data_IF_556884165177
#
_entry.id   IF_556884165177
#
_cell.length_a   1.000
_cell.length_b   1.000
_cell.length_c   1.000
_cell.angle_alpha   90.00
_cell.angle_beta   90.00
_cell.angle_gamma   90.00
#
_symmetry.space_group_name_H-M   'P 1'
#
loop_
_entity.id
_entity.type
_entity.pdbx_description
1 polymer ?
#
# COMPACT_ATOMS: atom_id res chain seq x y z
N UNK A 1 1.14 -77.04 45.73
CA UNK A 1 1.01 -75.47 45.73
C UNK A 1 1.97 -74.77 45.79
N UNK A 2 3.43 -75.44 45.97
CA UNK A 2 4.57 -74.50 46.64
C UNK A 2 5.42 -74.17 45.07
N UNK A 3 5.24 -75.35 44.26
CA UNK A 3 6.06 -75.01 42.89
C UNK A 3 5.58 -73.70 42.12
N UNK A 4 4.03 -73.47 42.16
CA UNK A 4 3.66 -72.38 41.19
C UNK A 4 3.86 -70.92 41.82
N UNK A 5 3.87 -71.15 43.63
CA UNK A 5 4.58 -69.68 43.62
C UNK A 5 5.70 -69.33 43.23
N UNK A 6 6.67 -70.25 43.52
CA UNK A 6 7.97 -70.04 42.81
C UNK A 6 8.04 -69.58 41.22
N UNK A 7 7.37 -70.24 40.07
CA UNK A 7 7.21 -69.89 39.22
C UNK A 7 6.79 -68.42 38.67
N UNK A 8 5.68 -67.96 39.89
CA UNK A 8 5.11 -66.59 39.53
C UNK A 8 5.95 -65.63 40.02
N UNK A 9 6.96 -66.18 41.25
CA UNK A 9 7.96 -65.04 41.15
C UNK A 9 9.42 -64.77 40.49
N UNK A 10 9.11 -65.80 39.23
CA UNK A 10 10.78 -65.95 38.79
C UNK A 10 10.26 -65.39 37.37
N UNK A 11 8.98 -64.87 36.91
CA UNK A 11 8.49 -64.47 36.16
C UNK A 11 8.07 -62.78 36.46
N UNK A 12 8.12 -62.30 37.78
CA UNK A 12 7.84 -61.12 37.49
C UNK A 12 9.16 -60.52 38.04
N UNK A 13 10.32 -61.01 38.19
CA UNK A 13 11.96 -60.80 38.00
C UNK A 13 12.48 -60.24 36.39
N UNK A 14 11.85 -60.76 35.33
CA UNK A 14 11.80 -60.10 34.21
C UNK A 14 11.41 -58.95 34.23
N UNK A 15 11.60 -58.17 35.00
CA UNK A 15 11.93 -56.25 35.26
C UNK A 15 12.97 -55.98 33.46
N UNK A 16 12.76 -55.41 32.76
CA UNK A 16 13.10 -54.88 32.09
C UNK A 16 14.73 -54.29 32.36
N UNK A 17 15.87 -54.60 32.37
CA UNK A 17 16.81 -54.31 32.25
C UNK A 17 16.49 -52.95 30.88
N UNK A 18 16.30 -51.86 31.34
CA UNK A 18 16.71 -50.96 30.54
C UNK A 18 17.95 -50.58 30.30
N UNK A 19 19.04 -51.00 29.68
CA UNK A 19 19.96 -50.36 29.34
C UNK A 19 20.50 -49.50 29.30
N UNK A 20 21.03 -48.20 29.67
CA UNK A 20 21.49 -46.78 30.31
C UNK A 20 22.94 -46.83 29.88
N UNK A 21 22.97 -46.52 28.37
CA UNK A 21 24.30 -46.16 27.68
C UNK A 21 25.03 -44.98 28.15
N UNK A 22 26.45 -44.73 28.28
CA UNK A 22 27.05 -43.84 27.91
C UNK A 22 27.15 -43.34 26.58
N UNK A 23 27.16 -41.98 26.25
CA UNK A 23 27.36 -42.07 25.05
C UNK A 23 28.60 -41.11 25.16
N UNK A 24 29.86 -41.03 24.11
CA UNK A 24 31.04 -40.11 23.84
C UNK A 24 31.13 -40.24 22.48
N UNK A 25 32.15 -39.16 22.23
CA UNK A 25 32.68 -39.05 21.10
C UNK A 25 33.74 -37.98 21.18
N UNK A 26 34.07 -38.07 19.86
CA UNK A 26 35.37 -36.92 19.09
C UNK A 26 34.54 -36.06 18.38
N UNK A 27 34.95 -34.53 18.50
CA UNK A 27 34.66 -33.90 17.09
C UNK A 27 36.02 -33.11 17.31
N UNK A 28 36.22 -32.82 15.72
CA UNK A 28 37.67 -32.66 15.03
C UNK A 28 37.28 -31.64 13.88
N UNK A 29 38.30 -31.16 13.50
CA UNK A 29 38.19 -30.05 12.09
C UNK A 29 38.50 -31.10 10.91
N UNK A 30 37.47 -31.03 9.99
CA UNK A 30 37.84 -32.20 8.58
C UNK A 30 38.79 -31.66 7.90
N UNK A 31 39.36 -30.64 8.33
CA UNK A 31 40.72 -30.22 7.37
C UNK A 31 42.17 -30.42 7.57
N UNK A 32 42.02 -30.39 9.36
CA UNK A 32 43.45 -30.70 10.19
C UNK A 32 43.14 -31.58 11.00
N UNK A 33 42.14 -32.30 11.20
CA UNK A 33 42.03 -33.16 11.77
C UNK A 33 42.47 -32.90 13.51
N UNK A 34 42.51 -31.28 13.65
CA UNK A 34 42.31 -30.74 15.34
C UNK A 34 41.63 -31.23 15.83
N UNK A 35 41.35 -31.42 17.13
CA UNK A 35 40.47 -31.25 18.01
C UNK A 35 39.45 -29.58 18.05
N UNK A 36 38.22 -30.05 18.00
CA UNK A 36 37.15 -28.56 18.44
C UNK A 36 36.88 -28.87 19.83
N UNK A 37 37.26 -27.73 20.21
CA UNK A 37 37.02 -26.74 21.71
C UNK A 37 35.52 -26.32 21.84
N UNK A 38 34.53 -26.48 22.97
CA UNK A 38 33.32 -25.37 22.67
C UNK A 38 32.31 -25.87 21.62
N UNK A 39 32.20 -26.79 20.87
CA UNK A 39 31.41 -27.37 19.95
C UNK A 39 30.40 -27.60 20.85
N UNK A 40 28.78 -27.14 20.67
CA UNK A 40 27.37 -27.64 20.73
C UNK A 40 27.57 -28.77 20.24
N UNK A 41 27.32 -29.86 21.36
CA UNK A 41 26.75 -31.10 20.77
C UNK A 41 25.59 -31.23 21.96
N UNK A 42 24.34 -31.66 21.05
CA UNK A 42 22.86 -31.67 21.10
C UNK A 42 22.21 -33.10 20.90
N UNK A 43 21.51 -33.76 22.02
CA UNK A 43 20.88 -35.23 21.79
C UNK A 43 19.54 -35.08 21.86
N UNK A 44 18.56 -35.36 20.39
CA UNK A 44 17.96 -35.01 19.54
C UNK A 44 17.03 -36.14 19.21
N UNK A 45 15.77 -36.35 19.30
CA UNK A 45 14.75 -37.27 18.65
C UNK A 45 14.99 -37.00 16.79
N UNK A 46 15.45 -37.78 15.96
CA UNK A 46 15.59 -37.65 14.69
C UNK A 46 13.97 -36.63 14.01
N UNK A 47 14.38 -35.42 13.33
CA UNK A 47 13.50 -34.60 13.16
C UNK A 47 12.46 -33.61 13.69
N UNK A 48 13.28 -33.81 15.27
CA UNK A 48 12.27 -33.11 16.45
C UNK A 48 12.77 -31.30 15.95
N UNK A 49 14.00 -31.39 16.13
CA UNK A 49 15.05 -29.81 16.21
C UNK A 49 14.88 -29.57 17.92
N UNK A 50 14.48 -30.55 19.05
CA UNK A 50 14.54 -30.23 20.33
C UNK A 50 15.35 -31.12 20.84
N UNK A 51 16.58 -30.14 21.33
CA UNK A 51 17.31 -31.25 22.32
C UNK A 51 16.45 -31.70 23.26
N UNK A 52 17.12 -33.28 24.14
CA UNK A 52 16.91 -33.95 24.89
C UNK A 52 17.81 -33.25 26.34
N UNK A 53 19.21 -33.26 25.72
CA UNK A 53 19.96 -32.85 26.10
C UNK A 53 21.16 -32.59 25.49
N UNK A 54 22.10 -31.64 26.16
CA UNK A 54 23.31 -31.05 25.09
C UNK A 54 24.15 -30.93 26.37
N UNK A 55 25.48 -30.84 25.64
CA UNK A 55 27.08 -30.57 26.38
C UNK A 55 27.66 -29.91 25.46
N UNK A 56 29.07 -29.53 25.74
CA UNK A 56 30.27 -28.71 24.84
C UNK A 56 31.30 -30.03 24.88
N UNK A 57 32.32 -29.87 24.06
CA UNK A 57 33.07 -30.27 23.60
C UNK A 57 34.58 -29.86 24.77
N UNK A 58 35.25 -30.63 25.16
CA UNK A 58 36.25 -30.37 25.65
C UNK A 58 37.36 -29.48 24.81
N UNK A 59 38.88 -29.36 25.19
CA UNK A 59 40.01 -28.69 24.75
C UNK A 59 40.39 -29.69 23.96
N UNK A 60 40.17 -30.69 24.41
CA UNK A 60 40.66 -32.27 23.70
C UNK A 60 39.32 -32.83 22.44
N UNK A 61 38.29 -32.03 22.23
CA UNK A 61 37.20 -32.27 21.36
C UNK A 61 36.68 -33.43 22.09
N UNK A 62 36.80 -33.84 23.56
CA UNK A 62 35.71 -34.65 23.51
C UNK A 62 34.63 -34.16 24.04
N UNK A 63 33.28 -35.17 24.18
CA UNK A 63 32.23 -35.22 24.65
C UNK A 63 31.46 -35.84 25.31
N UNK A 64 30.56 -36.12 26.52
CA UNK A 64 30.28 -37.14 27.16
C UNK A 64 28.97 -36.67 27.53
N UNK A 65 27.64 -37.60 27.14
CA UNK A 65 26.79 -37.88 27.77
C UNK A 65 26.26 -38.91 29.01
N UNK A 66 26.53 -38.48 30.21
CA UNK A 66 26.35 -39.30 31.20
C UNK A 66 24.88 -40.17 31.18
N UNK A 67 24.74 -41.39 31.50
CA UNK A 67 23.58 -42.40 31.49
C UNK A 67 22.50 -41.76 30.97
N UNK A 68 22.01 -41.94 30.04
CA UNK A 68 20.74 -41.44 29.51
C UNK A 68 19.97 -42.85 29.15
N UNK A 69 18.80 -43.14 29.02
CA UNK A 69 17.59 -43.78 27.78
C UNK A 69 17.74 -43.83 26.67
N UNK A 70 18.48 -44.76 25.94
CA UNK A 70 18.52 -44.46 24.43
C UNK A 70 17.32 -44.98 23.62
N UNK A 71 16.70 -44.45 22.99
CA UNK A 71 15.92 -45.23 21.77
C UNK A 71 16.41 -44.97 20.60
N UNK A 72 15.55 -45.80 19.53
CA UNK A 72 16.27 -46.53 18.08
C UNK A 72 16.36 -45.46 16.92
N UNK A 73 15.97 -43.99 17.51
CA UNK A 73 15.62 -42.98 16.94
C UNK A 73 16.35 -41.65 17.20
N UNK A 74 17.38 -41.83 17.84
CA UNK A 74 18.29 -40.42 18.65
C UNK A 74 19.33 -40.20 17.72
N UNK A 75 19.73 -39.34 17.45
CA UNK A 75 20.69 -38.64 16.66
C UNK A 75 21.44 -37.36 18.11
N UNK A 76 22.85 -37.70 17.95
CA UNK A 76 23.34 -36.56 17.91
C UNK A 76 23.78 -35.38 16.96
N UNK A 77 23.98 -34.49 17.63
CA UNK A 77 24.07 -32.96 16.77
C UNK A 77 25.01 -32.16 16.84
N UNK A 78 25.72 -31.85 16.87
CA UNK A 78 27.23 -31.24 16.59
C UNK A 78 27.40 -29.47 15.61
N UNK A 79 27.41 -28.66 16.39
CA UNK A 79 27.40 -27.34 15.68
C UNK A 79 28.04 -26.52 16.68
N UNK A 80 29.16 -26.05 15.64
CA UNK A 80 30.07 -24.43 16.39
C UNK A 80 30.18 -23.63 15.32
N UNK A 81 30.15 -22.03 15.84
CA UNK A 81 30.28 -21.03 14.73
C UNK A 81 31.26 -21.29 14.03
N UNK A 82 30.88 -21.30 12.58
CA UNK A 82 31.92 -21.16 11.58
C UNK A 82 32.10 -22.58 10.82
N UNK A 83 31.32 -23.48 11.31
CA UNK A 83 31.47 -24.71 10.88
C UNK A 83 29.99 -25.58 10.74
N UNK A 84 30.10 -26.34 9.03
CA UNK A 84 28.72 -26.78 9.21
C UNK A 84 28.27 -27.73 10.45
N UNK A 85 26.89 -27.88 10.51
CA UNK A 85 26.52 -28.63 11.09
C UNK A 85 26.25 -30.22 10.70
N UNK A 86 26.80 -31.19 11.60
CA UNK A 86 27.02 -32.75 11.40
C UNK A 86 25.97 -33.35 12.27
N UNK A 87 25.45 -34.39 11.71
CA UNK A 87 24.23 -35.45 13.02
C UNK A 87 24.69 -36.94 12.13
N UNK A 88 24.70 -37.49 13.45
CA UNK A 88 24.89 -38.99 13.49
C UNK A 88 23.85 -39.95 14.39
N UNK A 89 23.67 -40.89 13.59
CA UNK A 89 22.52 -41.71 14.99
C UNK A 89 23.42 -42.05 16.23
N UNK A 90 22.29 -42.20 17.36
CA UNK A 90 23.46 -42.89 18.46
C UNK A 90 23.17 -44.19 18.37
N UNK A 91 24.81 -44.92 17.89
CA UNK A 91 24.64 -46.47 18.06
C UNK A 91 25.30 -46.80 19.42
N UNK A 92 24.25 -47.84 20.10
CA UNK A 92 24.60 -48.73 21.33
C UNK A 92 25.90 -49.06 21.41
N UNK A 93 27.28 -48.41 22.70
CA UNK A 93 28.34 -48.68 22.72
C UNK A 93 29.57 -48.28 21.72
N UNK A 94 29.12 -47.68 20.63
CA UNK A 94 30.03 -47.06 19.42
C UNK A 94 30.39 -45.48 19.91
N UNK A 95 31.64 -45.01 20.04
CA UNK A 95 32.46 -44.17 20.36
C UNK A 95 32.24 -42.93 18.71
N UNK A 96 31.08 -42.24 18.74
CA UNK A 96 30.93 -41.43 17.84
C UNK A 96 31.76 -39.97 17.60
N UNK A 97 32.40 -40.44 16.17
CA UNK A 97 33.52 -39.52 15.69
C UNK A 97 32.87 -38.56 14.24
N UNK A 98 32.86 -37.17 14.84
CA UNK A 98 32.65 -35.84 14.12
C UNK A 98 33.38 -35.26 13.71
N UNK A 99 33.52 -35.13 12.02
CA UNK A 99 34.32 -34.50 11.52
C UNK A 99 33.70 -33.35 10.85
N UNK A 100 33.78 -31.72 11.26
CA UNK A 100 33.05 -30.61 10.67
C UNK A 100 34.29 -30.03 9.90
N UNK A 101 33.29 -29.72 8.78
CA UNK A 101 33.92 -28.59 7.43
C UNK A 101 33.91 -27.33 8.23
N UNK A 102 34.72 -26.43 7.87
CA UNK A 102 34.61 -24.83 7.66
C UNK A 102 33.25 -24.68 7.16
N UNK A 103 32.80 -23.45 7.02
CA UNK A 103 31.67 -23.08 6.57
C UNK A 103 31.56 -21.76 6.65
N UNK A 104 31.95 -20.84 6.06
CA UNK A 104 31.60 -19.09 6.26
C UNK A 104 30.16 -18.77 6.39
N UNK A 105 30.08 -18.31 7.77
CA UNK A 105 29.08 -17.68 7.99
C UNK A 105 28.84 -16.98 7.10
N UNK A 106 27.81 -16.58 5.95
CA UNK A 106 27.77 -15.96 5.26
C UNK A 106 26.18 -14.73 5.80
N UNK A 107 26.81 -13.60 7.24
CA UNK A 107 25.68 -12.97 7.31
C UNK A 107 24.61 -12.68 6.37
N UNK A 108 23.61 -12.59 6.43
CA UNK A 108 22.40 -12.29 5.71
C UNK A 108 22.31 -10.81 6.06
N UNK A 109 22.63 -9.98 4.55
CA UNK A 109 22.54 -8.45 4.49
C UNK A 109 21.19 -8.62 5.50
N UNK A 110 21.35 -7.44 6.59
CA UNK A 110 20.34 -7.15 7.65
C UNK A 110 19.47 -5.81 6.72
N UNK A 111 18.49 -5.73 6.09
CA UNK A 111 17.69 -4.93 4.99
C UNK A 111 17.50 -3.96 6.08
N UNK A 112 17.60 -3.08 6.97
CA UNK A 112 17.04 -2.39 7.42
C UNK A 112 15.95 -1.81 6.82
N UNK A 113 14.65 -2.41 6.65
CA UNK A 113 13.56 -1.67 6.67
C UNK A 113 13.14 -0.32 6.99
N UNK A 114 12.99 0.86 6.66
CA UNK A 114 12.44 1.77 6.94
C UNK A 114 11.47 1.87 8.01
N UNK A 115 11.03 2.81 8.67
CA UNK A 115 9.86 3.22 9.60
C UNK A 115 8.37 3.03 9.02
N UNK A 116 7.50 2.80 9.51
CA UNK A 116 5.95 3.11 8.61
C UNK A 116 6.34 4.49 8.17
N UNK A 117 6.43 5.59 8.98
CA UNK A 117 7.09 6.65 8.57
C UNK A 117 8.61 7.21 8.51
N UNK A 118 9.08 7.91 7.68
CA UNK A 118 10.81 8.69 7.81
C UNK A 118 10.80 9.48 6.92
N UNK A 119 11.25 10.76 7.81
CA UNK A 119 11.39 11.86 6.86
C UNK A 119 12.98 12.07 6.46
N UNK A 120 13.24 12.70 5.61
CA UNK A 120 14.58 12.99 4.82
C UNK A 120 14.25 14.60 4.04
N UNK A 121 14.97 15.61 5.23
CA UNK A 121 14.84 17.08 5.03
C UNK A 121 13.49 17.40 4.52
N UNK A 122 12.86 18.24 3.82
CA UNK A 122 11.74 18.47 3.35
C UNK A 122 10.88 17.38 3.17
N UNK A 123 11.26 16.20 3.20
CA UNK A 123 10.13 15.22 2.51
C UNK A 123 10.25 13.87 3.52
N UNK A 124 8.58 13.81 3.88
CA UNK A 124 7.99 13.35 4.55
C UNK A 124 7.93 11.63 3.78
N UNK A 125 8.22 10.75 3.91
CA UNK A 125 7.85 9.48 3.43
C UNK A 125 6.75 8.24 3.92
N UNK A 126 5.84 7.93 3.46
CA UNK A 126 5.13 6.73 4.09
C UNK A 126 5.01 5.14 3.25
N UNK A 127 5.26 4.49 3.64
CA UNK A 127 5.54 3.12 2.96
C UNK A 127 4.04 2.43 3.11
N UNK A 128 3.40 2.71 1.91
CA UNK A 128 1.98 2.40 1.87
C UNK A 128 1.79 0.95 2.20
N UNK A 129 2.90 0.05 2.11
CA UNK A 129 2.55 -1.42 2.52
C UNK A 129 1.99 -2.07 3.98
N UNK A 130 2.27 -0.85 4.83
CA UNK A 130 2.11 -0.48 6.28
C UNK A 130 0.45 -0.21 6.47
N UNK A 131 0.24 0.91 5.82
CA UNK A 131 -1.28 1.27 5.73
C UNK A 131 -2.21 1.00 5.09
N UNK A 132 -2.11 0.06 3.64
CA UNK A 132 -2.82 -0.60 2.92
C UNK A 132 -4.01 -1.51 3.28
N UNK A 133 -5.02 -1.66 3.34
CA UNK A 133 -6.17 -2.67 3.90
C UNK A 133 -6.57 -3.10 2.46
N UNK A 134 -7.23 -4.40 2.78
CA UNK A 134 -7.56 -5.12 1.58
C UNK A 134 -8.50 -4.55 0.84
N UNK A 135 -9.52 -3.35 1.70
CA UNK A 135 -10.72 -2.69 1.21
C UNK A 135 -10.11 -1.52 0.24
N UNK A 136 -9.15 -1.44 0.54
CA UNK A 136 -8.42 -0.24 -0.47
C UNK A 136 -8.55 -0.62 -1.67
N UNK A 137 -9.42 0.09 -2.93
CA UNK A 137 -9.22 0.10 -3.94
C UNK A 137 -8.05 1.32 -4.51
N UNK A 138 -8.61 2.54 -4.09
CA UNK A 138 -7.60 3.49 -5.05
C UNK A 138 -6.45 4.05 -3.85
N UNK A 139 -5.79 5.11 -4.70
CA UNK A 139 -4.83 6.08 -3.59
C UNK A 139 -5.57 6.75 -3.01
N UNK A 140 -6.86 7.26 -3.07
CA UNK A 140 -7.53 8.05 -1.72
C UNK A 140 -7.50 7.38 -1.09
N UNK A 141 -8.32 6.01 -1.23
CA UNK A 141 -8.37 5.53 0.10
C UNK A 141 -7.28 5.18 1.16
N UNK A 142 -6.46 4.82 0.06
CA UNK A 142 -4.76 5.26 1.18
C UNK A 142 -4.81 6.39 2.02
N UNK A 143 -4.80 7.13 1.10
CA UNK A 143 -4.51 8.79 1.36
C UNK A 143 -5.12 9.18 2.75
N UNK A 144 -6.13 8.87 2.86
CA UNK A 144 -7.45 9.30 3.80
C UNK A 144 -6.89 8.10 5.22
N UNK A 145 -5.86 7.56 4.97
CA UNK A 145 -5.41 6.75 6.07
C UNK A 145 -3.76 7.09 6.68
N UNK A 146 -3.61 7.85 5.80
CA UNK A 146 -2.26 8.91 6.26
C UNK A 146 -2.43 9.82 7.12
N UNK A 147 -1.38 9.50 8.37
CA UNK A 147 -1.77 10.87 8.85
C UNK A 147 -0.88 11.86 8.47
N UNK A 148 -1.59 12.96 9.12
CA UNK A 148 -1.36 14.36 8.53
C UNK A 148 -2.24 14.91 6.88
N UNK A 149 -2.66 13.68 6.74
CA UNK A 149 -3.19 13.80 5.34
C UNK A 149 -4.68 13.76 5.39
N UNK A 150 -5.27 15.09 4.81
CA UNK A 150 -7.03 14.80 5.03
C UNK A 150 -7.52 14.91 3.38
N UNK A 151 -8.85 14.39 3.39
CA UNK A 151 -9.41 14.37 1.52
C UNK A 151 -10.65 14.25 2.08
N UNK A 152 -11.15 15.36 1.64
CA UNK A 152 -12.69 16.28 1.79
C UNK A 152 -13.33 15.22 0.29
N UNK A 153 -14.93 15.24 0.77
CA UNK A 153 -15.81 14.72 -0.07
C UNK A 153 -15.72 15.24 -1.14
N UNK A 154 -15.66 16.56 -1.82
CA UNK A 154 -15.07 17.42 -3.05
C UNK A 154 -13.88 16.14 -3.79
N UNK A 155 -12.57 15.64 -2.90
CA UNK A 155 -11.39 15.26 -3.08
C UNK A 155 -10.52 16.28 -2.87
N UNK A 156 -10.77 16.99 -3.13
CA UNK A 156 -9.46 17.92 -2.20
C UNK A 156 -9.05 16.80 -1.26
N UNK A 157 -7.08 17.37 -1.48
CA UNK A 157 -6.21 16.57 -0.61
C UNK A 157 -5.53 17.87 0.00
N UNK A 158 -5.12 17.73 1.53
CA UNK A 158 -4.64 18.43 2.80
C UNK A 158 -3.75 17.95 3.49
N UNK A 159 -2.64 18.31 3.51
CA UNK A 159 -1.64 17.72 4.69
C UNK A 159 -1.60 18.87 5.43
N UNK A 160 -1.93 18.63 7.69
CA UNK A 160 -1.76 19.49 8.82
C UNK A 160 -2.64 20.87 7.66
N UNK A 161 -3.76 20.39 7.50
CA UNK A 161 -4.77 21.86 7.17
C UNK A 161 -4.19 22.37 6.10
N UNK A 162 -3.00 22.28 5.59
CA UNK A 162 -2.60 23.38 4.16
C UNK A 162 -2.87 22.38 3.21
N UNK A 163 -3.65 23.03 2.22
CA UNK A 163 -3.92 22.38 0.67
C UNK A 163 -2.77 22.36 -0.05
N UNK A 164 -2.79 20.96 -0.71
CA UNK A 164 -1.58 20.49 -1.89
C UNK A 164 -1.69 21.61 -3.16
N UNK A 165 -0.48 22.29 -3.40
CA UNK A 165 -0.02 22.56 -4.69
C UNK A 165 -0.39 21.94 -5.41
N UNK A 166 0.60 20.50 -5.36
CA UNK A 166 0.78 20.18 -6.35
C UNK A 166 0.88 18.22 -5.99
N UNK A 167 0.24 18.00 -7.28
CA UNK A 167 0.20 16.18 -7.26
C UNK A 167 1.27 15.52 -7.84
N UNK A 168 2.33 14.81 -7.95
CA UNK A 168 3.20 14.22 -9.22
C UNK A 168 2.83 12.53 -8.41
N UNK A 169 3.03 12.25 -9.66
CA UNK A 169 3.90 10.33 -10.04
C UNK A 169 4.67 10.65 -10.61
N UNK A 170 5.63 9.46 -9.78
CA UNK A 170 7.58 9.37 -10.33
C UNK A 170 8.05 10.97 -10.30
N UNK A 171 7.41 11.91 -9.54
CA UNK A 171 7.86 12.79 -9.99
C UNK A 171 7.40 13.91 -11.23
N UNK A 172 6.85 13.23 -11.81
CA UNK A 172 5.52 14.06 -13.04
C UNK A 172 4.48 14.47 -12.76
N UNK A 173 3.90 15.60 -13.02
CA UNK A 173 2.76 16.39 -12.94
C UNK A 173 1.93 16.12 -14.37
N UNK A 174 1.16 14.88 -13.70
CA UNK A 174 0.36 15.29 -15.42
C UNK A 174 -1.34 15.79 -15.02
N UNK A 175 -1.93 15.86 -14.26
CA UNK A 175 -2.94 16.18 -13.72
C UNK A 175 -3.42 17.55 -13.58
N UNK A 176 -2.39 18.67 -13.46
CA UNK A 176 -2.27 19.81 -13.73
C UNK A 176 -3.01 20.22 -12.50
N UNK A 177 -3.37 19.87 -11.57
CA UNK A 177 -4.63 20.31 -10.46
C UNK A 177 -5.60 19.43 -10.42
N UNK A 178 -6.12 18.79 -11.47
CA UNK A 178 -7.32 17.19 -11.39
C UNK A 178 -6.52 16.17 -11.11
N UNK A 179 -6.08 16.39 -9.66
CA UNK A 179 -5.62 15.16 -9.41
C UNK A 179 -6.93 13.80 -8.87
N UNK A 180 -7.77 14.42 -8.86
CA UNK A 180 -8.84 13.27 -8.51
C UNK A 180 -9.09 12.00 -9.64
N UNK A 181 -8.63 12.77 -10.74
CA UNK A 181 -8.52 11.50 -12.18
C UNK A 181 -7.60 10.35 -11.83
N UNK A 182 -6.42 10.87 -11.15
CA UNK A 182 -5.24 9.87 -10.71
C UNK A 182 -5.51 9.40 -9.80
N UNK A 183 -6.55 9.94 -7.94
CA UNK A 183 -6.26 9.39 -6.68
C UNK A 183 -7.79 8.34 -6.87
N UNK A 184 -8.42 8.73 -7.53
CA UNK A 184 -9.47 7.39 -7.38
C UNK A 184 -9.49 6.88 -8.36
N UNK A 185 -8.50 6.66 -9.63
CA UNK A 185 -8.59 6.07 -10.09
C UNK A 185 -7.27 4.69 -10.43
N UNK A 186 -5.84 5.30 -10.01
CA UNK A 186 -5.00 4.57 -9.53
C UNK A 186 -5.09 3.41 -8.32
N UNK A 187 -4.74 2.17 -9.22
CA UNK A 187 -5.08 1.17 -7.93
C UNK A 187 -4.50 1.15 -6.89
N UNK A 188 -4.55 1.11 -5.78
CA UNK A 188 -3.88 0.90 -4.12
C UNK A 188 -2.88 0.11 -4.23
N UNK A 189 -2.47 -0.67 -4.70
CA UNK A 189 -1.76 -1.93 -4.73
C UNK A 189 -0.47 -1.33 -5.40
N UNK A 190 -0.82 -0.52 -6.28
CA UNK A 190 0.58 -0.17 -7.72
C UNK A 190 1.51 1.15 -6.57
N UNK A 191 0.85 1.96 -5.65
CA UNK A 191 1.83 2.67 -4.94
C UNK A 191 2.89 2.03 -3.80
N UNK A 192 3.65 2.26 -4.12
CA UNK A 192 4.91 1.84 -2.70
C UNK A 192 5.22 2.56 -1.95
N UNK A 193 5.51 4.13 -2.27
CA UNK A 193 5.12 5.00 -0.99
C UNK A 193 4.48 6.46 -1.62
N UNK A 194 4.00 7.32 -0.40
CA UNK A 194 3.56 8.04 -0.68
C UNK A 194 4.75 9.78 -0.07
N UNK A 195 5.00 10.19 -0.96
CA UNK A 195 5.75 11.47 -0.28
C UNK A 195 5.30 12.55 -0.10
N UNK A 196 5.54 13.13 1.10
CA UNK A 196 4.73 14.81 1.16
C UNK A 196 6.19 15.58 1.32
N UNK A 197 5.80 16.42 -0.04
CA UNK A 197 7.01 17.20 0.11
C UNK A 197 6.78 18.93 0.58
N UNK A 198 7.16 18.92 1.62
CA UNK A 198 7.26 20.49 2.31
C UNK A 198 8.30 21.26 1.82
N UNK A 199 7.83 22.52 1.88
CA UNK A 199 8.41 23.69 0.97
C UNK A 199 8.90 23.82 0.11
N UNK A 200 7.43 22.95 -0.87
CA UNK A 200 8.03 22.40 -2.31
C UNK A 200 7.71 23.93 -3.59
N UNK A 201 9.00 24.15 -4.10
CA UNK A 201 9.23 24.93 -5.31
C UNK A 201 9.38 24.16 -6.63
N UNK A 202 8.05 24.26 -7.01
CA UNK A 202 7.85 23.66 -8.61
C UNK A 202 8.83 23.93 -9.60
N UNK A 203 9.47 24.97 -9.56
CA UNK A 203 10.42 25.90 -10.35
C UNK A 203 11.65 25.18 -10.18
N UNK A 204 12.47 24.37 -10.79
CA UNK A 204 13.46 23.52 -10.11
C UNK A 204 14.80 24.48 -10.02
N UNK A 205 15.01 25.47 -11.13
CA UNK A 205 16.12 26.61 -10.98
C UNK A 205 15.74 27.64 -9.30
N UNK A 206 14.94 27.63 -8.80
CA UNK A 206 13.95 28.28 -7.53
C UNK A 206 14.21 27.23 -6.39
N UNK A 207 14.47 26.20 -6.48
CA UNK A 207 14.42 24.72 -5.50
C UNK A 207 15.90 25.16 -4.56
N UNK A 208 15.48 25.09 -3.50
CA UNK A 208 16.86 26.15 -2.32
C UNK A 208 16.71 27.65 -2.10
N UNK A 209 16.68 27.96 -3.28
CA UNK A 209 16.70 29.72 -3.73
C UNK A 209 16.22 30.66 -2.82
N UNK A 210 14.33 30.06 -2.69
CA UNK A 210 13.44 30.40 -2.54
C UNK A 210 12.49 30.02 -1.81
N UNK A 211 12.76 30.18 -0.19
CA UNK A 211 11.43 29.38 0.52
C UNK A 211 9.60 29.51 0.02
N UNK A 212 9.09 28.46 0.46
CA UNK A 212 7.97 28.67 0.03
C UNK A 212 7.74 27.55 1.25
N UNK A 213 5.64 27.94 1.12
CA UNK A 213 5.21 27.00 2.42
C UNK A 213 4.27 25.80 1.54
N UNK A 214 4.24 26.02 0.11
CA UNK A 214 3.55 24.68 -0.65
C UNK A 214 4.30 23.48 -0.37
N UNK A 215 3.04 22.97 -0.28
CA UNK A 215 3.02 21.39 -0.03
C UNK A 215 2.77 20.59 -1.40
N UNK A 216 3.58 19.36 -2.00
CA UNK A 216 3.07 18.92 -2.98
C UNK A 216 2.52 17.22 -2.34
N UNK A 217 2.05 16.22 -2.89
CA UNK A 217 2.40 14.92 -3.31
C UNK A 217 2.92 14.39 -3.95
N UNK A 218 4.12 13.03 -4.01
CA UNK A 218 4.60 12.49 -5.32
C UNK A 218 4.45 11.39 -4.88
N UNK A 219 3.74 10.28 -5.37
CA UNK A 219 3.13 8.63 -5.73
C UNK A 219 4.69 7.88 -6.23
N UNK A 220 5.32 7.05 -5.66
CA UNK A 220 6.09 6.08 -6.57
C UNK A 220 5.60 5.28 -6.29
N UNK A 221 5.45 4.34 -7.59
CA UNK A 221 4.98 3.44 -7.89
C UNK A 221 6.05 1.88 -7.76
N UNK A 222 5.53 0.95 -7.12
CA UNK A 222 6.01 -0.43 -7.53
C UNK A 222 6.88 -0.31 -8.97
N UNK A 223 8.11 -1.23 -8.67
CA UNK A 223 8.75 -1.73 -9.95
C UNK A 223 8.00 -2.66 -10.88
N UNK A 224 7.12 -3.41 -10.46
CA UNK A 224 6.32 -4.21 -11.18
C UNK A 224 4.87 -3.42 -12.28
N UNK A 225 4.83 -2.01 -11.83
CA UNK A 225 3.76 -1.34 -12.30
C UNK A 225 4.11 0.00 -12.91
N UNK A 226 5.58 -0.21 -12.70
CA UNK A 226 6.05 1.22 -13.90
C UNK A 226 6.04 0.94 -15.06
N UNK A 227 5.60 2.49 -15.93
CA UNK A 227 5.83 1.41 -17.53
C UNK A 227 4.97 0.68 -18.49
N UNK A 228 3.84 0.09 -17.56
CA UNK A 228 2.97 -0.88 -17.70
C UNK A 228 1.40 -0.71 -17.71
N UNK A 229 0.70 -0.49 -18.90
CA UNK A 229 -0.48 -0.44 -18.93
C UNK A 229 -1.36 -1.30 -17.30
N UNK A 230 -2.13 -0.58 -17.09
CA UNK A 230 -3.29 -0.77 -15.74
C UNK A 230 -4.29 -0.24 -16.30
N UNK A 231 -4.98 -0.97 -16.81
CA UNK A 231 -6.85 -1.26 -17.13
C UNK A 231 -7.56 -1.69 -16.22
N UNK A 232 -8.68 -1.19 -16.10
CA UNK A 232 -9.83 -1.67 -15.52
C UNK A 232 -10.74 -0.87 -16.09
N UNK A 233 -12.22 -2.00 -16.17
CA UNK A 233 -13.39 -1.93 -17.11
C UNK A 233 -14.06 -2.36 -16.14
N UNK A 234 -15.22 -1.90 -15.69
CA UNK A 234 -16.79 -1.92 -15.06
C UNK A 234 -17.80 -1.78 -15.42
N UNK A 235 -18.78 -2.17 -15.89
CA UNK A 235 -20.22 -2.06 -16.63
C UNK A 235 -20.93 -2.63 -15.42
N UNK A 236 -22.73 -2.03 -15.17
CA UNK A 236 -23.66 -2.27 -14.50
C UNK A 236 -24.41 -1.97 -14.97
N UNK A 237 -26.03 -3.07 -15.13
CA UNK A 237 -27.44 -2.27 -15.11
C UNK A 237 -28.21 -3.00 -14.39
N UNK A 238 -29.42 -2.49 -14.17
CA UNK A 238 -30.37 -2.94 -13.18
C UNK A 238 -31.10 -1.93 -12.94
N UNK A 239 -32.28 -2.74 -12.47
CA UNK A 239 -33.64 -2.07 -12.04
C UNK A 239 -34.75 -1.32 -12.87
N UNK A 240 -35.40 -0.73 -12.40
CA UNK A 240 -36.71 -0.14 -13.39
C UNK A 240 -37.05 1.49 -12.53
N UNK A 241 -37.00 2.06 -13.18
CA UNK A 241 -36.47 2.31 -14.79
C UNK A 241 -34.64 1.83 -15.12
N UNK A 242 -34.47 1.78 -16.16
CA UNK A 242 -32.91 0.73 -16.15
C UNK A 242 -31.75 1.60 -16.27
N UNK A 243 -31.63 1.39 -14.67
CA UNK A 243 -30.15 2.48 -14.18
C UNK A 243 -28.94 1.36 -15.04
N UNK A 244 -28.27 2.28 -15.32
CA UNK A 244 -26.66 1.99 -16.17
C UNK A 244 -25.39 2.60 -15.27
N UNK A 245 -24.16 1.90 -15.17
CA UNK A 245 -22.74 2.89 -14.90
C UNK A 245 -22.20 1.78 -15.86
N UNK A 246 -20.93 2.75 -16.27
CA UNK A 246 -19.27 2.58 -17.04
C UNK A 246 -18.45 3.10 -16.67
N UNK A 247 -17.29 2.44 -16.72
CA UNK A 247 -16.40 3.06 -16.18
C UNK A 247 -15.26 2.16 -17.35
N UNK A 248 -14.05 3.04 -17.93
CA UNK A 248 -13.03 2.43 -18.44
C UNK A 248 -11.91 3.75 -17.85
N UNK A 249 -10.94 2.77 -17.07
CA UNK A 249 -9.53 3.74 -16.96
C UNK A 249 -8.59 2.78 -17.24
N UNK A 250 -7.94 3.52 -18.16
CA UNK A 250 -6.59 2.94 -18.97
C UNK A 250 -5.45 4.11 -18.43
N UNK A 251 -4.51 3.93 -17.86
CA UNK A 251 -2.90 4.44 -17.49
C UNK A 251 -1.53 3.28 -17.33
N UNK A 252 -0.90 4.58 -18.20
CA UNK A 252 0.98 4.15 -18.68
C UNK A 252 1.37 5.28 -17.67
N UNK A 253 2.08 4.93 -16.50
CA UNK A 253 2.65 5.90 -15.83
C UNK A 253 4.17 5.20 -15.57
N UNK A 254 5.25 6.40 -16.36
CA UNK A 254 6.44 6.16 -15.73
C UNK A 254 7.22 7.42 -15.60
N UNK A 255 8.96 7.45 -15.75
CA UNK A 255 9.04 8.88 -15.58
C UNK A 255 9.38 9.61 -16.81
N UNK A 256 9.59 9.09 -17.71
CA UNK A 256 9.78 10.02 -19.03
C UNK A 256 8.51 9.95 -19.93
N UNK A 257 7.22 9.27 -19.54
CA UNK A 257 5.94 9.85 -19.93
C UNK A 257 4.62 8.83 -19.82
N UNK A 258 3.85 10.27 -19.30
CA UNK A 258 2.50 9.30 -18.91
C UNK A 258 1.20 9.32 -19.92
N UNK A 259 0.49 8.78 -19.28
CA UNK A 259 -0.58 8.80 -20.07
C UNK A 259 -2.15 8.46 -19.24
N UNK A 260 -2.99 9.05 -19.30
CA UNK A 260 -4.33 8.68 -18.66
C UNK A 260 -5.39 8.64 -19.88
N UNK A 261 -6.18 7.58 -19.96
CA UNK A 261 -7.49 7.79 -20.94
C UNK A 261 -8.83 7.55 -19.38
N UNK A 262 -9.70 8.18 -19.08
CA UNK A 262 -10.89 7.70 -18.41
C UNK A 262 -11.99 8.01 -19.27
N UNK A 263 -13.27 7.04 -19.30
CA UNK A 263 -14.15 7.24 -19.62
C UNK A 263 -15.06 6.87 -18.24
N UNK A 264 -16.55 7.85 -17.89
CA UNK A 264 -16.98 7.29 -16.66
C UNK A 264 -18.46 7.80 -17.09
N UNK A 265 -19.34 7.07 -16.70
CA UNK A 265 -20.96 7.40 -17.29
C UNK A 265 -21.95 6.54 -16.46
N UNK A 266 -22.92 7.40 -16.29
CA UNK A 266 -23.57 6.61 -15.67
C UNK A 266 -25.51 7.39 -15.05
N UNK A 267 -26.23 6.58 -14.89
CA UNK A 267 -27.88 7.22 -14.63
C UNK A 267 -27.63 6.77 -12.71
N UNK A 268 -27.33 6.92 -12.28
CA UNK A 268 -27.61 6.07 -10.98
C UNK A 268 -26.96 6.70 -9.78
N UNK A 269 -27.13 8.40 -10.10
CA UNK A 269 -26.98 8.86 -9.34
C UNK A 269 -25.80 9.28 -8.40
N UNK A 270 -24.36 8.76 -8.94
CA UNK A 270 -22.81 8.93 -8.74
C UNK A 270 -22.92 10.07 -9.57
N UNK A 271 -22.35 10.96 -8.69
CA UNK A 271 -21.43 12.56 -9.62
C UNK A 271 -20.15 12.12 -9.80
N UNK A 272 -19.63 11.61 -10.84
CA UNK A 272 -18.59 11.19 -11.60
C UNK A 272 -17.84 12.45 -11.84
N UNK A 273 -18.59 13.44 -12.31
CA UNK A 273 -18.03 14.71 -12.43
C UNK A 273 -17.07 15.84 -11.37
N UNK A 274 -17.01 15.33 -10.31
CA UNK A 274 -16.26 15.49 -9.15
C UNK A 274 -14.44 15.06 -9.50
N UNK A 275 -14.33 14.17 -10.33
CA UNK A 275 -12.93 13.80 -10.47
C UNK A 275 -12.50 14.72 -11.59
N UNK A 276 -13.10 16.02 -12.09
CA UNK A 276 -12.88 16.49 -13.21
C UNK A 276 -12.43 17.95 -12.59
N UNK A 277 -12.69 18.20 -11.27
CA UNK A 277 -12.33 19.48 -10.61
C UNK A 277 -11.12 19.62 -10.53
N UNK A 278 -11.01 20.70 -10.88
CA UNK A 278 -9.26 21.68 -10.54
C UNK A 278 -9.47 22.19 -9.41
N UNK A 279 -8.34 21.66 -8.34
CA UNK A 279 -8.35 22.73 -7.24
C UNK A 279 -6.75 23.38 -7.21
N UNK A 280 -7.42 24.42 -6.89
CA UNK A 280 -6.89 25.73 -6.68
C UNK A 280 -6.08 25.56 -4.98
N UNK A 281 -4.94 26.02 -4.35
CA UNK A 281 -4.85 26.80 -3.19
C UNK A 281 -5.37 27.58 -2.96
N UNK A 282 -5.73 28.17 -1.82
CA UNK A 282 -5.94 29.14 -0.94
C UNK A 282 -4.90 30.58 -1.59
N UNK A 283 -4.08 30.39 -1.49
CA UNK A 283 -3.16 31.35 -2.16
C UNK A 283 -3.65 32.11 -4.00
N UNK A 284 -3.70 30.88 -4.47
CA UNK A 284 -3.88 30.68 -5.95
C UNK A 284 -5.59 31.38 -5.78
N UNK A 285 -6.02 30.68 -5.64
CA UNK A 285 -7.69 31.16 -5.59
C UNK A 285 -7.47 33.04 -4.90
N UNK A 286 -7.03 33.61 -4.50
CA UNK A 286 -6.61 34.37 -4.19
C UNK A 286 -6.38 35.80 -5.13
N UNK A 287 -4.85 34.85 -6.01
CA UNK A 287 -4.43 35.77 -6.82
C UNK A 287 -5.24 35.53 -8.33
N UNK A 288 -5.72 34.95 -8.52
CA UNK A 288 -6.26 34.31 -9.67
C UNK A 288 -8.16 34.87 -9.90
N UNK A 289 -8.55 34.67 -8.57
CA UNK A 289 -9.80 35.02 -8.18
C UNK A 289 -10.49 33.08 -8.20
N UNK A 290 -11.85 33.15 -7.79
CA UNK A 290 -12.81 31.69 -7.80
C UNK A 290 -12.74 31.33 -9.44
N UNK A 291 -12.73 29.96 -9.63
CA UNK A 291 -12.90 29.20 -10.93
C UNK A 291 -13.93 29.64 -11.50
N UNK A 292 -15.18 29.27 -10.85
CA UNK A 292 -16.92 30.22 -11.24
C UNK A 292 -17.02 31.14 -10.70
N UNK A 293 -17.86 32.04 -11.28
CA UNK A 293 -18.44 33.34 -10.45
C UNK A 293 -19.53 32.65 -9.46
N UNK A 294 -19.21 33.32 -8.59
CA UNK A 294 -20.40 32.95 -7.39
C UNK A 294 -21.51 33.25 -7.68
N UNK A 295 -22.35 33.95 -9.17
CA UNK A 295 -23.73 33.66 -9.31
C UNK A 295 -24.06 32.14 -10.03
N UNK A 296 -23.17 31.57 -10.99
CA UNK A 296 -23.58 30.27 -11.63
C UNK A 296 -23.03 29.44 -10.32
N UNK A 297 -22.91 29.54 -9.06
CA UNK A 297 -22.98 27.87 -8.36
C UNK A 297 -24.43 27.69 -8.32
N UNK A 298 -24.19 26.18 -8.24
CA UNK A 298 -26.07 25.60 -8.26
C UNK A 298 -26.07 25.95 -7.04
N UNK A 299 -27.32 26.23 -6.59
CA UNK A 299 -27.62 25.40 -4.86
C UNK A 299 -27.57 24.14 -4.61
N UNK A 300 -26.66 24.06 -3.26
CA UNK A 300 -26.52 22.95 -2.85
C UNK A 300 -27.74 21.96 -2.22
N UNK A 301 -27.91 21.04 -2.67
CA UNK A 301 -28.84 20.02 -1.88
C UNK A 301 -28.59 20.08 -0.32
N UNK A 302 -29.54 20.88 0.25
CA UNK A 302 -29.06 19.87 1.53
C UNK A 302 -30.09 19.43 2.63
N UNK A 303 -29.54 17.85 2.18
CA UNK A 303 -30.58 17.15 2.99
C UNK A 303 -29.58 15.98 3.88
N UNK A 304 -30.16 15.38 5.10
CA UNK A 304 -29.24 14.36 5.61
C UNK A 304 -29.53 12.97 5.16
N UNK A 305 -29.28 13.24 3.96
CA UNK A 305 -29.30 11.87 2.90
C UNK A 305 -28.28 11.90 2.10
N UNK A 306 -27.38 10.82 1.25
CA UNK A 306 -26.48 10.68 0.77
C UNK A 306 -26.63 11.34 -0.65
N UNK A 307 -25.48 11.87 -1.18
CA UNK A 307 -25.60 12.83 -2.58
C UNK A 307 -26.47 11.68 -3.89
N UNK A 308 -26.04 10.48 -3.84
CA UNK A 308 -26.29 9.52 -4.80
C UNK A 308 -27.80 8.80 -4.39
N UNK A 309 -28.44 9.41 -3.70
CA UNK A 309 -30.04 9.26 -3.51
C UNK A 309 -30.75 10.72 -3.90
N UNK A 310 -30.22 11.71 -4.22
CA UNK A 310 -30.85 12.95 -4.42
C UNK A 310 -30.47 13.50 -5.55
N UNK A 311 -29.53 12.95 -6.46
CA UNK A 311 -28.93 12.88 -7.71
C UNK A 311 -29.84 12.42 -8.95
N UNK A 312 -30.98 12.98 -9.40
CA UNK A 312 -31.04 12.61 -10.63
C UNK A 312 -30.52 12.74 -11.79
N UNK A 313 -29.13 11.88 -12.00
CA UNK A 313 -28.67 12.45 -13.29
C UNK A 313 -28.37 11.53 -14.89
N UNK A 314 -27.64 12.12 -15.97
CA UNK A 314 -27.50 11.27 -16.83
C UNK A 314 -26.03 11.59 -17.04
N UNK A 315 -24.91 11.59 -16.92
CA UNK A 315 -23.41 11.39 -16.63
C UNK A 315 -23.08 11.20 -17.74
N UNK A 316 -21.68 11.79 -18.64
CA UNK A 316 -20.82 11.31 -19.39
C UNK A 316 -19.60 11.88 -19.61
N UNK A 317 -18.51 11.92 -18.74
CA UNK A 317 -16.70 12.43 -18.61
C UNK A 317 -15.66 11.30 -19.41
N UNK A 318 -14.97 12.08 -20.38
CA UNK A 318 -13.90 11.47 -20.96
C UNK A 318 -13.13 12.41 -20.77
N UNK A 319 -11.83 11.67 -20.55
CA UNK A 319 -10.60 12.24 -20.15
C UNK A 319 -9.24 11.60 -20.88
N UNK A 320 -8.36 12.15 -21.72
CA UNK A 320 -7.37 11.54 -22.05
C UNK A 320 -6.20 12.99 -21.98
N UNK A 321 -5.32 12.29 -21.02
CA UNK A 321 -3.71 13.52 -20.90
C UNK A 321 -2.54 12.52 -20.78
N UNK A 322 -2.21 13.53 -21.61
CA UNK A 322 -0.58 12.31 -21.79
C UNK A 322 0.27 14.18 -21.29
N UNK A 323 1.41 13.02 -21.11
CA UNK A 323 2.51 13.67 -20.49
C UNK A 323 4.02 13.16 -20.91
N UNK A 324 4.98 14.18 -21.72
CA UNK A 324 5.90 13.83 -21.97
C UNK A 324 7.48 14.90 -21.48
N UNK A 325 8.06 13.57 -21.01
CA UNK A 325 9.34 14.11 -20.51
C UNK A 325 10.22 14.33 -22.04
N UNK A 326 10.55 15.59 -22.83
CA UNK A 326 10.98 15.79 -24.30
C UNK A 326 12.73 15.25 -23.21
N UNK A 327 13.22 16.41 -22.25
CA UNK A 327 14.54 15.84 -21.85
C UNK A 327 14.51 16.80 -20.66
N UNK A 328 15.37 16.67 -19.56
CA UNK A 328 15.69 17.34 -18.20
C UNK A 328 14.94 18.76 -18.24
N UNK A 329 15.05 19.38 -19.06
CA UNK A 329 14.52 20.90 -19.32
C UNK A 329 13.23 20.67 -19.68
N UNK A 330 12.79 19.93 -20.40
CA UNK A 330 11.25 20.72 -21.50
C UNK A 330 10.34 19.57 -21.06
N UNK A 331 9.19 19.63 -20.81
CA UNK A 331 8.23 18.70 -21.22
C UNK A 331 7.04 19.46 -21.34
N UNK A 332 6.00 18.25 -22.25
CA UNK A 332 4.78 18.75 -23.32
C UNK A 332 3.61 18.20 -22.43
N UNK A 333 2.98 18.52 -22.30
CA UNK A 333 1.17 18.27 -21.26
C UNK A 333 0.15 18.26 -22.31
N UNK A 334 -0.69 17.77 -22.83
CA UNK A 334 -1.61 17.56 -23.67
C UNK A 334 -2.44 16.84 -22.31
N UNK A 335 -3.78 17.82 -22.07
CA UNK A 335 -5.33 17.49 -21.48
C UNK A 335 -6.02 17.81 -22.22
N UNK A 336 -7.04 16.54 -22.52
CA UNK A 336 -8.49 16.51 -23.29
C UNK A 336 -9.21 16.44 -22.19
N UNK A 337 -10.52 17.35 -21.57
CA UNK A 337 -11.52 16.81 -20.77
C UNK A 337 -12.68 17.11 -21.33
N UNK A 338 -13.83 15.94 -21.27
CA UNK A 338 -14.81 16.27 -21.79
C UNK A 338 -16.10 15.71 -20.47
N UNK A 339 -17.62 16.93 -20.88
CA UNK A 339 -18.22 16.55 -19.31
C UNK A 339 -19.70 16.48 -20.05
N UNK A 340 -20.42 15.74 -20.39
CA UNK A 340 -21.77 16.20 -20.60
C UNK A 340 -22.53 15.60 -19.28
N UNK A 341 -23.47 16.28 -18.69
CA UNK A 341 -24.22 16.30 -17.50
C UNK A 341 -25.72 16.91 -17.89
N UNK A 342 -26.72 16.13 -17.75
CA UNK A 342 -28.13 16.47 -17.22
C UNK A 342 -29.00 15.59 -15.69
N UNK A 343 -28.71 16.89 -14.96
CA UNK A 343 -29.29 17.05 -13.55
C UNK A 343 -30.69 17.00 -14.06
N UNK A 344 -31.54 16.34 -12.60
CA UNK A 344 -32.97 16.54 -12.37
C UNK A 344 -33.17 16.76 -11.12
N UNK A 345 -33.82 17.94 -10.16
CA UNK A 345 -33.66 18.11 -9.26
C UNK A 345 -35.52 18.54 -8.70
N UNK A 346 -36.09 17.92 -8.29
CA UNK A 346 -37.40 18.26 -7.48
C UNK A 346 -37.17 18.48 -5.87
N UNK A 347 -37.97 19.75 -5.78
CA UNK A 347 -37.38 20.29 -4.07
C UNK A 347 -39.01 20.71 -3.64
N UNK A 348 -39.68 20.15 -2.91
CA UNK A 348 -40.89 20.54 -2.21
C UNK A 348 -40.48 21.14 -0.99
N UNK A 349 -41.05 22.70 -0.79
CA UNK A 349 -41.42 22.73 0.47
C UNK A 349 -42.74 23.33 1.12
N UNK A 350 -43.10 23.12 2.57
CA UNK A 350 -44.24 22.90 3.08
C UNK A 350 -43.82 24.12 4.34
N UNK A 351 -44.42 25.41 4.46
CA UNK A 351 -44.56 26.12 5.23
C UNK A 351 -46.16 26.57 5.71
N UNK A 352 -46.24 26.17 7.55
CA UNK A 352 -47.21 26.40 7.82
C UNK A 352 -46.90 27.83 8.53
N UNK A 353 -47.84 28.71 8.53
CA UNK A 353 -48.17 30.12 9.02
C UNK A 353 -49.01 29.85 10.00
N UNK A 354 -48.61 29.50 10.92
CA UNK A 354 -50.15 29.93 12.60
C UNK A 354 -50.74 31.13 12.94
N UNK A 355 -51.78 31.44 12.46
CA UNK A 355 -52.20 32.32 13.16
C UNK A 355 -53.17 32.06 13.91
N UNK A 356 -53.75 32.70 15.26
CA UNK A 356 -54.85 33.03 16.21
C UNK A 356 -56.28 31.81 15.59
N UNK A 357 -56.96 32.44 14.58
CA UNK A 357 -57.85 31.66 14.30
C UNK A 357 -57.46 30.37 13.21
N UNK A 358 -56.56 30.89 12.06
CA UNK A 358 -56.08 30.06 11.01
C UNK A 358 -54.84 29.72 10.99
N UNK A 359 -54.69 28.75 10.31
CA UNK A 359 -53.42 28.23 9.36
C UNK A 359 -52.98 28.44 8.06
N UNK A 360 -52.16 29.40 7.72
CA UNK A 360 -52.17 29.41 6.12
C UNK A 360 -51.26 28.21 5.59
N UNK A 361 -51.54 27.13 5.08
CA UNK A 361 -50.09 26.46 4.26
C UNK A 361 -49.68 26.39 3.27
N UNK A 362 -48.48 27.42 3.03
CA UNK A 362 -47.96 27.06 1.29
C UNK A 362 -47.11 26.14 1.29
N UNK A 363 -47.52 25.67 0.45
CA UNK A 363 -47.03 24.07 -0.32
C UNK A 363 -46.07 24.99 -2.05
N UNK A 364 -44.76 24.59 -1.57
CA UNK A 364 -44.23 25.25 -2.95
C UNK A 364 -43.36 24.06 -3.61
N UNK A 365 -43.39 23.49 -5.23
CA UNK A 365 -43.16 22.51 -5.46
C UNK A 365 -42.16 23.14 -6.43
N UNK A 366 -40.45 22.86 -6.78
CA UNK A 366 -39.50 23.08 -7.97
C UNK A 366 -39.17 21.92 -8.59
N UNK A 367 -39.10 21.69 -9.81
CA UNK A 367 -38.49 20.97 -11.24
C UNK A 367 -37.80 22.01 -11.54
N UNK A 368 -36.29 21.45 -11.48
CA UNK A 368 -35.23 22.11 -11.91
C UNK A 368 -34.26 21.39 -13.06
N UNK A 369 -34.38 21.39 -14.46
CA UNK A 369 -33.36 20.46 -15.26
C UNK A 369 -32.23 21.33 -15.54
N UNK A 370 -30.90 21.10 -15.26
CA UNK A 370 -29.81 21.47 -15.45
C UNK A 370 -28.97 20.86 -16.11
N UNK A 371 -28.13 21.32 -17.77
CA UNK A 371 -27.70 20.75 -18.57
C UNK A 371 -26.30 21.28 -18.82
N UNK A 372 -25.56 20.70 -18.68
CA UNK A 372 -23.39 21.34 -18.54
C UNK A 372 -23.04 20.15 -19.76
N UNK A 373 -22.73 20.85 -20.95
CA UNK A 373 -21.73 20.27 -21.54
C UNK A 373 -20.25 21.43 -21.13
N UNK A 374 -19.02 20.86 -21.15
CA UNK A 374 -18.08 21.46 -20.46
C UNK A 374 -16.94 20.71 -21.80
N UNK A 375 -15.90 21.33 -22.85
CA UNK A 375 -15.21 21.15 -23.27
C UNK A 375 -13.91 21.75 -22.74
N UNK A 376 -12.25 21.05 -22.86
CA UNK A 376 -11.35 21.42 -22.31
C UNK A 376 -10.42 21.01 -22.93
N UNK A 377 -9.61 21.72 -23.88
CA UNK A 377 -8.31 21.43 -24.43
C UNK A 377 -7.35 22.30 -23.65
N UNK A 378 -6.10 21.96 -23.16
CA UNK A 378 -4.88 22.16 -22.85
C UNK A 378 -3.55 21.99 -23.39
N UNK A 379 -2.42 22.74 -24.05
CA UNK A 379 -1.45 22.19 -24.30
C UNK A 379 -0.44 23.16 -23.82
N UNK A 380 0.58 22.30 -22.85
CA UNK A 380 1.61 23.20 -21.97
C UNK A 380 2.91 22.77 -22.00
N UNK A 381 3.81 23.56 -22.95
CA UNK A 381 5.02 23.19 -23.00
C UNK A 381 5.80 23.88 -22.34
N UNK A 382 6.32 22.50 -20.68
CA UNK A 382 6.93 23.49 -20.07
C UNK A 382 8.91 23.94 -20.17
N UNK A 383 9.30 24.40 -20.07
CA UNK A 383 11.00 24.63 -20.53
C UNK A 383 11.56 25.38 -19.34
N UNK A 384 12.56 24.93 -19.03
CA UNK A 384 13.00 25.82 -17.53
C UNK A 384 12.98 27.13 -17.51
N UNK A 385 13.10 27.82 -18.45
CA UNK A 385 13.13 29.15 -18.45
C UNK A 385 12.13 30.20 -18.68
N UNK A 386 11.26 28.96 -19.57
CA UNK A 386 9.68 29.68 -20.41
C UNK A 386 8.54 28.17 -19.89
N UNK A 387 7.23 28.96 -19.78
CA UNK A 387 6.05 28.16 -20.10
C UNK A 387 5.11 28.90 -21.27
N UNK A 388 4.88 27.83 -21.77
CA UNK A 388 3.95 28.06 -22.93
C UNK A 388 2.77 27.11 -22.76
N UNK A 389 1.90 27.78 -22.61
CA UNK A 389 0.02 27.56 -22.68
C UNK A 389 -0.14 27.99 -23.44
N UNK A 390 -1.63 26.90 -23.98
CA UNK A 390 -2.40 27.06 -24.54
C UNK A 390 -3.62 26.37 -24.22
N UNK A 391 -4.83 27.18 -23.61
CA UNK A 391 -6.04 26.87 -22.70
C UNK A 391 -7.31 27.30 -23.43
N UNK A 392 -8.05 26.20 -23.92
CA UNK A 392 -9.01 26.24 -25.11
C UNK A 392 -10.12 25.78 -23.98
N UNK A 393 -11.34 26.69 -23.71
CA UNK A 393 -12.66 25.77 -22.27
C UNK A 393 -13.75 26.46 -23.71
N UNK A 394 -14.74 25.47 -23.70
CA UNK A 394 -15.49 25.84 -24.15
C UNK A 394 -17.03 25.18 -22.95
N UNK A 395 -17.87 25.94 -22.58
CA UNK A 395 -18.84 25.56 -21.66
C UNK A 395 -19.70 25.62 -21.80
#
# INVERSE_FOLDING_TARGET
MRPLIIASLLCLLTFHLRSQIQIEGLVTDAENNKPVDAATVQLQKKGSGIPVNYTLTDAEGHFIFPTIQVNDSMVVRVSLLGYGTMELPVVPGEKLHFRLSLRPFSLKEVKIRPGRIYGRQDTINYDVSRFISPKDESVKDILKRLPGIQVNDAGKISYNGKDISRFYVEGMDLSDGRYGQISNNLQANAVETVQVLENHQPIRVLNKKISTEDIALNLKLKPQFRNRWLINLEGGTGGSPILWSGNLNAMQLSRKSQSVYLYKGNNTGNDVTDEQRFFRTKEEEKKYGPLLPTFLKQPSLSAPLKKERLLFNQVHTLSANRLYKLNETAQLRINANYVHDLRSQQRGNITHYYQEADTLTLKEESNTQIRSDRTELAQVLKIIRRIFSLRIIST
#
